data_IF_747010299430
#
_entry.id   IF_747010299430
#
_cell.length_a   1.000
_cell.length_b   1.000
_cell.length_c   1.000
_cell.angle_alpha   90.00
_cell.angle_beta   90.00
_cell.angle_gamma   90.00
#
_symmetry.space_group_name_H-M   'P 1'
#
loop_
_entity.id
_entity.type
_entity.pdbx_description
1 polymer ?
#
# COMPACT_ATOMS: atom_id res chain seq x y z
N UNK A 1 -32.99 -19.04 4.25
CA UNK A 1 -31.92 -18.98 5.22
C UNK A 1 -30.53 -18.40 4.09
N UNK A 2 -30.41 -16.97 3.79
CA UNK A 2 -29.20 -16.41 3.47
C UNK A 2 -28.21 -16.89 4.06
N UNK A 3 -27.12 -17.74 2.73
CA UNK A 3 -26.01 -18.04 3.40
C UNK A 3 -24.78 -16.81 3.87
N UNK A 4 -24.81 -16.99 5.32
CA UNK A 4 -23.77 -15.66 5.59
C UNK A 4 -22.57 -15.81 4.66
N UNK A 5 -22.11 -14.94 4.26
CA UNK A 5 -20.87 -14.46 3.58
C UNK A 5 -19.71 -14.65 4.54
N UNK A 6 -19.27 -15.56 4.75
CA UNK A 6 -18.11 -15.95 5.39
C UNK A 6 -16.75 -15.44 4.89
N UNK A 7 -16.85 -14.18 5.47
CA UNK A 7 -15.31 -13.35 4.97
C UNK A 7 -14.80 -13.80 5.01
N UNK A 8 -13.46 -13.57 4.05
CA UNK A 8 -12.29 -14.12 4.57
C UNK A 8 -11.38 -13.41 5.56
N UNK A 9 -11.02 -13.94 5.87
CA UNK A 9 -10.38 -13.41 7.51
C UNK A 9 -8.61 -12.57 6.84
N UNK A 10 -8.84 -11.50 7.10
CA UNK A 10 -7.67 -10.82 6.53
C UNK A 10 -6.62 -10.94 7.32
N UNK A 11 -5.42 -11.99 7.50
CA UNK A 11 -3.99 -11.94 8.07
C UNK A 11 -3.08 -11.60 7.63
N UNK A 12 -2.82 -11.61 6.43
CA UNK A 12 -1.40 -10.92 5.77
C UNK A 12 -1.67 -9.85 4.96
N UNK A 13 -0.94 -8.49 5.41
CA UNK A 13 -1.38 -7.69 4.61
C UNK A 13 0.36 -7.26 3.85
N UNK A 14 0.42 -6.63 2.74
CA UNK A 14 1.41 -5.96 1.91
C UNK A 14 0.86 -4.57 2.10
N UNK A 15 2.22 -3.52 3.31
CA UNK A 15 1.75 -1.99 2.79
C UNK A 15 2.59 -1.77 2.17
N UNK A 16 2.04 -0.85 0.82
CA UNK A 16 2.79 0.37 0.20
C UNK A 16 3.31 1.59 0.89
N UNK A 17 4.07 1.71 0.78
CA UNK A 17 4.12 3.68 1.66
C UNK A 17 5.00 4.14 0.43
N UNK A 18 4.15 5.33 0.40
CA UNK A 18 4.63 6.32 -1.06
C UNK A 18 5.30 7.81 0.18
N UNK A 19 6.11 8.45 -0.55
CA UNK A 19 7.00 9.86 -0.09
C UNK A 19 5.74 10.83 0.39
N UNK A 20 5.35 10.57 1.68
CA UNK A 20 4.52 11.99 2.33
C UNK A 20 4.93 11.88 3.66
N UNK A 21 4.68 12.99 4.11
CA UNK A 21 4.83 13.33 6.03
C UNK A 21 4.49 12.04 6.41
N UNK A 22 3.14 11.89 6.39
CA UNK A 22 2.62 10.39 7.31
C UNK A 22 3.47 9.27 7.44
N UNK A 23 4.89 9.22 6.41
CA UNK A 23 5.47 8.65 6.67
C UNK A 23 5.88 8.01 8.49
N UNK A 24 6.00 9.96 9.00
CA UNK A 24 6.42 9.50 10.36
C UNK A 24 5.52 8.75 11.05
N UNK A 25 4.30 8.65 10.92
CA UNK A 25 3.62 7.89 11.45
C UNK A 25 3.20 6.77 11.33
N UNK A 26 4.22 5.70 10.41
CA UNK A 26 3.56 4.89 10.00
C UNK A 26 3.36 3.84 11.05
N UNK A 27 4.46 3.61 12.12
CA UNK A 27 4.50 2.67 13.24
C UNK A 27 3.03 2.65 14.07
N UNK A 28 2.24 3.70 13.93
CA UNK A 28 0.82 3.66 14.44
C UNK A 28 -0.23 2.75 13.33
N UNK A 29 0.35 2.95 12.26
CA UNK A 29 -0.95 2.63 10.68
C UNK A 29 -0.48 0.77 11.48
N UNK A 30 1.09 0.23 11.01
CA UNK A 30 1.25 -0.79 11.57
C UNK A 30 0.48 -1.51 12.81
N UNK A 31 1.14 -0.76 13.87
CA UNK A 31 0.39 -0.77 15.13
C UNK A 31 -1.10 -1.29 15.07
N UNK A 32 -2.21 -0.54 14.24
CA UNK A 32 -3.02 -0.59 14.28
C UNK A 32 -3.86 -2.07 13.79
N UNK A 33 -3.09 -1.68 12.62
CA UNK A 33 -3.03 -3.33 11.42
C UNK A 33 -3.13 -5.11 12.85
N UNK A 34 -2.05 -4.58 13.72
CA UNK A 34 -1.56 -5.85 14.34
C UNK A 34 -3.05 -5.61 15.37
N UNK A 35 -3.48 -4.85 16.13
CA UNK A 35 -4.67 -4.38 17.07
C UNK A 35 -6.29 -5.39 16.45
N UNK A 36 -6.28 -5.35 15.12
CA UNK A 36 -7.29 -5.78 14.37
C UNK A 36 -7.10 -7.11 13.71
N UNK A 37 -5.67 -7.82 14.19
CA UNK A 37 -5.70 -9.27 13.55
C UNK A 37 -4.70 -9.75 12.63
N UNK A 38 -4.10 -8.43 11.97
CA UNK A 38 -3.54 -8.79 11.04
C UNK A 38 -1.55 -9.36 11.77
N UNK A 39 -1.68 -10.25 11.41
CA UNK A 39 -0.28 -11.60 11.92
C UNK A 39 0.65 -11.26 11.09
N UNK A 40 0.50 -11.32 9.53
CA UNK A 40 1.57 -11.04 8.83
C UNK A 40 1.84 -9.26 7.83
N UNK A 41 2.96 -8.71 8.58
CA UNK A 41 3.18 -7.77 7.87
C UNK A 41 4.13 -7.71 6.90
N UNK A 42 4.06 -7.26 5.74
CA UNK A 42 5.64 -6.89 4.74
C UNK A 42 4.78 -4.99 4.60
N UNK A 43 6.52 -4.70 3.74
CA UNK A 43 6.09 -3.30 3.81
C UNK A 43 7.28 -3.19 2.62
N UNK A 44 6.58 -2.30 1.51
CA UNK A 44 7.19 -2.18 -0.31
C UNK A 44 7.08 -0.33 0.03
N UNK A 45 8.52 0.20 0.11
CA UNK A 45 8.83 1.75 0.30
C UNK A 45 9.37 1.34 -1.32
N UNK A 46 8.60 3.16 -1.52
CA UNK A 46 8.66 3.88 -2.78
C UNK A 46 10.29 4.34 -2.57
N UNK A 47 11.08 5.06 -3.38
CA UNK A 47 12.20 5.82 -3.55
C UNK A 47 11.96 6.58 -2.43
N UNK A 48 11.11 7.57 -2.50
CA UNK A 48 10.98 9.30 -1.73
C UNK A 48 10.21 7.97 -0.49
N UNK A 49 9.22 6.74 0.10
CA UNK A 49 9.35 6.65 1.46
C UNK A 49 10.51 6.20 1.86
N UNK A 50 11.31 5.41 1.21
CA UNK A 50 12.69 4.96 1.70
C UNK A 50 14.08 6.22 2.54
N UNK A 51 13.39 7.34 1.46
CA UNK A 51 14.48 8.35 2.19
C UNK A 51 14.46 8.87 2.60
N UNK A 52 13.05 8.54 3.38
CA UNK A 52 12.05 9.35 4.77
C UNK A 52 12.27 8.29 5.87
N UNK A 53 12.77 7.24 5.93
CA UNK A 53 11.89 6.20 7.48
C UNK A 53 13.64 5.16 6.88
N UNK A 54 13.77 4.93 8.20
CA UNK A 54 15.12 3.57 8.10
C UNK A 54 14.11 2.33 8.09
N UNK A 55 15.02 1.53 6.68
CA UNK A 55 14.13 0.35 6.62
C UNK A 55 14.98 -0.78 7.86
N UNK A 56 15.94 -0.62 8.30
CA UNK A 56 16.03 -1.01 9.54
C UNK A 56 15.19 -1.31 10.74
N UNK A 57 14.65 0.31 11.04
CA UNK A 57 13.54 0.39 11.77
C UNK A 57 12.65 -0.42 12.01
N UNK A 58 12.05 -0.39 10.53
CA UNK A 58 10.88 -0.88 9.85
C UNK A 58 10.63 -2.33 10.06
N UNK A 59 11.97 -3.09 9.73
CA UNK A 59 12.48 -4.45 10.41
C UNK A 59 12.08 -4.83 11.85
N UNK A 60 12.06 -3.72 12.30
CA UNK A 60 11.73 -4.25 14.21
C UNK A 60 10.64 -4.51 14.56
N UNK A 61 9.52 -3.67 13.50
CA UNK A 61 8.28 -4.11 13.85
C UNK A 61 7.50 -4.97 12.74
N UNK A 62 7.91 -5.51 11.37
CA UNK A 62 7.17 -6.27 10.36
C UNK A 62 8.00 -6.88 9.75
N UNK A 63 7.68 -8.18 9.24
CA UNK A 63 7.78 -9.13 8.69
C UNK A 63 9.05 -8.95 7.84
N UNK A 64 8.84 -8.44 6.90
CA UNK A 64 10.13 -7.86 5.51
C UNK A 64 9.86 -6.60 5.22
N UNK A 65 10.66 -5.97 4.73
CA UNK A 65 10.66 -4.94 4.21
C UNK A 65 11.44 -4.47 2.84
N UNK A 66 10.90 -3.94 1.81
CA UNK A 66 11.58 -4.15 0.61
C UNK A 66 11.49 -2.84 -0.16
N UNK A 67 12.95 -1.82 -0.80
CA UNK A 67 12.76 -0.84 -1.60
C UNK A 67 12.52 -1.40 -2.41
N UNK A 68 13.09 -2.39 -3.12
CA UNK A 68 13.07 -2.82 -4.60
C UNK A 68 12.66 -4.44 -4.44
N UNK A 69 11.95 -5.04 -5.43
CA UNK A 69 11.43 -6.07 -5.66
C UNK A 69 12.77 -7.67 -5.83
N UNK A 70 13.83 -8.33 -4.89
CA UNK A 70 14.81 -8.96 -5.47
C UNK A 70 13.68 -10.12 -6.55
N UNK A 71 14.31 -10.95 -7.31
CA UNK A 71 14.04 -11.87 -8.62
C UNK A 71 13.06 -13.05 -7.32
N UNK A 72 13.73 -13.37 -6.25
CA UNK A 72 13.26 -14.47 -4.75
C UNK A 72 12.38 -13.57 -4.41
N UNK A 73 11.41 -12.40 -4.36
CA UNK A 73 10.77 -12.38 -3.73
C UNK A 73 10.24 -10.74 -4.53
N UNK A 74 9.59 -10.92 -5.77
CA UNK A 74 9.37 -10.73 -6.89
C UNK A 74 7.78 -10.54 -6.42
N UNK A 75 6.91 -9.35 -7.42
CA UNK A 75 5.39 -9.01 -7.55
C UNK A 75 4.42 -10.29 -7.40
N UNK A 76 4.68 -11.50 -8.33
CA UNK A 76 4.22 -12.65 -8.61
C UNK A 76 4.19 -13.38 -7.15
N UNK A 77 5.74 -13.21 -6.28
CA UNK A 77 5.78 -14.19 -5.15
C UNK A 77 4.89 -13.61 -4.15
N UNK A 78 4.87 -12.28 -3.91
CA UNK A 78 3.99 -11.56 -3.05
C UNK A 78 2.94 -11.40 -3.17
N UNK A 79 2.06 -10.87 -4.45
CA UNK A 79 0.99 -11.33 -4.61
C UNK A 79 0.19 -12.27 -4.40
N UNK A 80 0.96 -13.57 -4.14
CA UNK A 80 0.50 -14.92 -3.79
C UNK A 80 0.55 -14.87 -2.04
N UNK A 81 1.80 -14.29 -1.26
CA UNK A 81 1.88 -14.75 -0.17
C UNK A 81 1.17 -13.32 1.03
N UNK A 82 0.27 -12.55 0.51
CA UNK A 82 -0.26 -11.34 0.86
C UNK A 82 -2.11 -11.24 0.41
N UNK A 83 -2.57 -10.89 1.40
CA UNK A 83 -3.86 -11.06 0.83
C UNK A 83 -4.68 -10.37 0.08
N UNK A 84 -3.77 -9.12 0.76
CA UNK A 84 -4.35 -7.85 0.42
C UNK A 84 -3.26 -6.64 0.75
N UNK A 85 -3.46 -5.44 -0.61
CA UNK A 85 -1.99 -4.46 -0.18
C UNK A 85 -2.97 -3.64 0.19
N UNK A 86 -2.13 -2.41 0.83
CA UNK A 86 -2.83 -1.07 1.54
C UNK A 86 -1.34 -0.51 0.94
N UNK A 87 -2.00 0.81 0.96
CA UNK A 87 -0.87 1.77 0.14
C UNK A 87 -1.41 2.91 1.33
N UNK A 88 -0.26 3.11 2.51
CA UNK A 88 -0.56 4.13 3.09
C UNK A 88 0.54 4.79 3.65
N UNK A 89 0.98 5.82 3.68
CA UNK A 89 0.13 7.12 2.49
C UNK A 89 0.71 6.82 1.42
N UNK A 90 -0.79 7.18 0.72
CA UNK A 90 -0.58 7.51 -1.21
C UNK A 90 -0.39 9.22 -1.32
N UNK A 91 0.96 9.03 -2.03
CA UNK A 91 1.01 10.68 -2.57
C UNK A 91 -0.18 10.80 -3.61
N UNK A 92 -0.30 12.06 -4.08
CA UNK A 92 -1.04 12.44 -5.46
C UNK A 92 -0.53 12.39 -6.35
N UNK A 93 1.22 12.30 -6.13
CA UNK A 93 2.32 11.61 -7.43
C UNK A 93 1.69 10.10 -7.77
N UNK A 94 1.25 9.11 -6.68
CA UNK A 94 1.07 7.91 -6.70
C UNK A 94 -0.25 7.33 -7.14
N UNK A 95 -0.97 8.30 -6.71
CA UNK A 95 -2.49 8.34 -7.58
C UNK A 95 -2.37 8.70 -8.68
N UNK A 96 -1.92 9.69 -9.00
CA UNK A 96 -1.63 10.22 -10.35
C UNK A 96 -1.12 8.75 -11.38
N UNK A 97 -0.20 8.43 -11.18
CA UNK A 97 1.02 7.21 -11.41
C UNK A 97 0.11 5.82 -11.50
N UNK A 98 -0.91 5.90 -10.68
CA UNK A 98 -1.79 4.02 -10.45
C UNK A 98 -3.00 4.23 -11.30
N UNK A 99 -3.73 5.77 -11.08
CA UNK A 99 -5.03 6.31 -12.48
C UNK A 99 -4.82 5.81 -13.82
N UNK A 100 -3.32 5.40 -14.22
CA UNK A 100 -2.69 5.32 -15.62
C UNK A 100 -1.97 3.98 -16.09
N UNK A 101 -1.81 2.95 -14.56
CA UNK A 101 -1.52 2.01 -14.73
C UNK A 101 0.12 1.82 -14.54
N UNK A 102 0.46 3.24 -13.99
CA UNK A 102 2.16 2.86 -13.93
C UNK A 102 2.85 2.25 -12.75
N UNK A 103 3.71 1.78 -12.89
CA UNK A 103 4.75 0.42 -12.31
C UNK A 103 5.86 0.45 -12.40
N UNK A 104 6.49 1.99 -11.75
CA UNK A 104 7.94 2.71 -11.86
C UNK A 104 8.56 2.50 -10.95
N UNK A 105 8.02 1.65 -10.03
CA UNK A 105 8.67 1.16 -8.45
C UNK A 105 7.58 0.15 -8.20
N UNK A 106 7.95 -0.32 -7.00
CA UNK A 106 7.79 -1.85 -6.15
C UNK A 106 6.44 -1.50 -5.65
N UNK A 107 5.84 -0.61 -5.47
CA UNK A 107 4.44 -0.17 -4.95
C UNK A 107 3.59 -0.20 -5.83
N UNK A 108 3.89 0.77 -7.16
CA UNK A 108 2.83 0.68 -8.21
C UNK A 108 2.62 -0.52 -8.98
N UNK A 109 3.79 -1.55 -8.68
CA UNK A 109 3.98 -2.65 -9.67
C UNK A 109 3.13 -3.54 -8.35
N UNK A 110 3.04 -3.21 -7.29
CA UNK A 110 2.60 -4.37 -6.76
C UNK A 110 0.82 -4.27 -6.60
N UNK A 111 0.46 -2.70 -6.95
CA UNK A 111 -0.88 -2.24 -7.05
C UNK A 111 -1.90 -3.08 -8.39
N UNK A 112 -1.10 -3.22 -9.29
CA UNK A 112 -0.80 -4.20 -10.92
C UNK A 112 -1.32 -5.73 -10.46
N UNK A 113 -0.22 -6.09 -9.94
CA UNK A 113 0.10 -7.46 -9.32
C UNK A 113 -0.75 -8.18 -8.20
N UNK A 114 -1.41 -7.24 -7.49
CA UNK A 114 -2.45 -7.94 -6.24
C UNK A 114 -3.46 -8.58 -7.19
N UNK A 115 -4.20 -9.46 -6.84
CA UNK A 115 -5.18 -9.95 -7.60
C UNK A 115 -6.88 -9.37 -6.80
N UNK A 116 -6.71 -9.22 -5.39
CA UNK A 116 -7.54 -8.57 -4.98
C UNK A 116 -7.78 -7.16 -4.66
N UNK A 117 -9.54 -6.35 -4.28
CA UNK A 117 -9.03 -5.07 -4.28
C UNK A 117 -8.29 -4.48 -3.15
N UNK A 118 -7.45 -3.18 -3.50
CA UNK A 118 -6.62 -2.97 -3.10
C UNK A 118 -7.01 -1.26 -1.99
N UNK A 119 -6.48 -1.44 -0.75
CA UNK A 119 -6.94 -0.18 -0.19
C UNK A 119 -5.98 0.54 -0.19
N UNK A 120 -6.10 2.39 -0.30
CA UNK A 120 -5.74 3.33 -0.81
C UNK A 120 -6.05 4.33 0.25
N UNK A 121 -4.86 4.81 0.92
CA UNK A 121 -4.82 5.95 2.51
C UNK A 121 -4.47 7.38 1.74
N UNK A 122 -4.96 8.19 0.87
CA UNK A 122 -4.24 9.56 0.14
C UNK A 122 -3.69 10.21 1.36
N UNK A 123 -2.34 10.75 1.38
CA UNK A 123 -2.04 11.84 2.05
C UNK A 123 -1.67 13.07 1.62
N UNK A 124 -2.30 14.10 1.48
CA UNK A 124 -2.18 15.35 1.07
C UNK A 124 -2.86 16.48 1.71
N UNK A 125 -2.11 17.82 1.34
CA UNK A 125 -3.08 18.60 1.98
C UNK A 125 -4.50 19.11 0.88
N UNK A 126 -5.18 19.73 2.27
CA UNK A 126 -6.84 20.19 1.39
C UNK A 126 -6.82 20.91 -0.04
N UNK A 127 -5.49 21.57 -0.27
CA UNK A 127 -5.65 22.51 -1.48
C UNK A 127 -5.09 22.06 -2.40
N UNK A 128 -4.32 20.57 -2.50
CA UNK A 128 -3.83 18.90 -3.00
C UNK A 128 -5.37 18.68 -3.32
N UNK A 129 -5.79 18.15 -2.42
CA UNK A 129 -7.06 17.25 -2.27
C UNK A 129 -8.26 18.06 -3.25
N UNK A 130 -8.37 19.17 -2.75
CA UNK A 130 -9.48 19.88 -4.04
C UNK A 130 -9.55 19.80 -5.46
N UNK A 131 -8.16 19.99 -5.58
CA UNK A 131 -7.79 19.45 -7.78
C UNK A 131 -8.29 18.64 -8.26
N UNK A 132 -9.14 19.58 -8.97
CA UNK A 132 -10.24 18.53 -10.33
C UNK A 132 -8.95 16.81 -10.57
N UNK A 133 -8.10 17.28 -11.04
CA UNK A 133 -7.04 16.47 -11.41
C UNK A 133 -7.06 15.27 -10.42
N UNK A 134 -6.62 15.20 -9.39
CA UNK A 134 -6.78 14.78 -8.41
C UNK A 134 -8.06 13.96 -7.63
N UNK A 135 -8.80 14.50 -7.80
CA UNK A 135 -10.71 13.53 -7.93
C UNK A 135 -10.64 12.94 -9.08
N UNK A 136 -9.88 13.08 -10.10
CA UNK A 136 -10.24 12.19 -10.86
C UNK A 136 -9.47 11.22 -11.36
N UNK A 137 -8.23 11.38 -10.90
CA UNK A 137 -7.59 9.79 -9.83
C UNK A 137 -7.73 8.68 -9.49
N UNK A 138 -8.91 9.77 -8.41
CA UNK A 138 -9.31 8.95 -7.04
C UNK A 138 -10.61 8.15 -7.93
N UNK A 139 -11.61 8.91 -8.43
CA UNK A 139 -12.44 8.62 -9.11
C UNK A 139 -12.16 7.38 -10.27
N UNK A 140 -11.62 7.35 -11.20
CA UNK A 140 -10.38 6.31 -11.77
C UNK A 140 -10.18 5.11 -10.98
N UNK A 141 -9.36 5.39 -9.81
CA UNK A 141 -9.25 4.12 -9.29
C UNK A 141 -10.10 3.26 -8.13
N UNK A 142 -11.56 4.24 -7.79
CA UNK A 142 -12.58 3.48 -7.65
C UNK A 142 -13.13 2.35 -8.07
N UNK A 143 -13.06 3.20 -9.69
CA UNK A 143 -13.91 2.39 -11.15
C UNK A 143 -13.02 0.85 -11.22
N UNK A 144 -11.96 1.00 -11.21
CA UNK A 144 -11.34 0.01 -11.50
C UNK A 144 -10.78 -0.99 -10.51
N UNK A 145 -11.21 -0.83 -9.11
CA UNK A 145 -11.35 -1.66 -8.20
C UNK A 145 -10.05 -1.81 -7.22
#
# INVERSE_FOLDING_TARGET
>A
MTEAETGTVVERVLVGCTGALQMLSIGDYIAAMRSVGIRRIGVVLSPSAAAMTSPASLEAIVNEVFIELPMTRNHIALSRDYQRLVVVPATANFLASAATGGARNGVELMLIAMPTPSVIVPAMNGAMWAKPAVQRNIATLVEDG
#
